data_IF_371133937959
#
_entry.id   IF_371133937959
#
_cell.length_a   1.000
_cell.length_b   1.000
_cell.length_c   1.000
_cell.angle_alpha   90.00
_cell.angle_beta   90.00
_cell.angle_gamma   90.00
#
_symmetry.space_group_name_H-M   'P 1'
#
loop_
_entity.id
_entity.type
_entity.pdbx_description
1 polymer ?
#
# COMPACT_ATOMS: atom_id res chain seq x y z
N UNK A 1 -14.94 3.15 -14.10
CA UNK A 1 -15.50 1.72 -13.59
C UNK A 1 -14.46 1.10 -12.46
N UNK A 2 -14.18 1.18 -11.62
CA UNK A 2 -12.57 0.41 -10.51
C UNK A 2 -12.74 -0.83 -10.88
N UNK A 3 -11.49 -1.28 -10.81
CA UNK A 3 -11.32 -3.14 -10.90
C UNK A 3 -11.75 -3.74 -9.99
N UNK A 4 -11.56 -2.81 -8.28
CA UNK A 4 -11.67 -3.37 -7.53
C UNK A 4 -13.25 -3.43 -7.23
N UNK A 5 -14.02 -2.71 -7.70
CA UNK A 5 -15.43 -2.92 -7.51
C UNK A 5 -15.75 -4.05 -8.70
N UNK A 6 -15.43 -4.15 -9.68
CA UNK A 6 -16.01 -5.44 -11.07
C UNK A 6 -15.61 -6.58 -10.52
N UNK A 7 -14.54 -7.01 -9.68
CA UNK A 7 -13.89 -8.08 -9.39
C UNK A 7 -13.30 -8.28 -7.91
N UNK A 8 -13.16 -9.51 -7.15
CA UNK A 8 -13.11 -9.85 -6.08
C UNK A 8 -11.84 -9.20 -5.76
N UNK A 9 -10.76 -8.56 -6.23
CA UNK A 9 -9.36 -8.03 -5.74
C UNK A 9 -9.60 -7.50 -4.84
N UNK A 10 -8.49 -8.76 -3.54
CA UNK A 10 -8.38 -8.83 -2.14
C UNK A 10 -6.74 -7.91 -2.03
N UNK A 11 -6.18 -8.40 -2.68
CA UNK A 11 -4.69 -6.97 -2.88
C UNK A 11 -4.28 -6.65 -4.38
N UNK A 12 -3.23 -5.61 -3.92
CA UNK A 12 -2.58 -5.25 -5.10
C UNK A 12 -1.27 -5.14 -5.08
N UNK A 13 -0.33 -5.82 -5.84
CA UNK A 13 1.28 -5.25 -5.55
C UNK A 13 1.53 -4.03 -6.25
N UNK A 14 2.22 -3.24 -6.30
CA UNK A 14 3.24 -2.33 -6.48
C UNK A 14 2.11 -1.31 -7.66
N UNK A 15 0.96 -0.71 -7.27
CA UNK A 15 -0.15 -0.17 -7.70
C UNK A 15 0.63 1.21 -7.75
N UNK A 16 1.05 1.74 -7.83
CA UNK A 16 2.19 3.00 -8.12
C UNK A 16 3.91 3.00 -8.31
N UNK A 17 4.07 4.00 -8.87
CA UNK A 17 5.87 3.77 -8.45
C UNK A 17 6.19 4.05 -7.52
N UNK A 18 7.69 3.88 -7.31
CA UNK A 18 8.38 3.35 -6.37
C UNK A 18 8.51 4.43 -5.64
N UNK A 19 8.64 5.68 -6.13
CA UNK A 19 8.94 7.20 -6.04
C UNK A 19 7.38 7.74 -5.93
N UNK A 20 6.46 7.47 -6.32
CA UNK A 20 5.32 8.12 -6.28
C UNK A 20 4.88 8.25 -4.83
N UNK A 21 5.08 8.59 -3.71
CA UNK A 21 4.53 8.60 -2.36
C UNK A 21 2.80 9.34 -2.31
N UNK A 22 2.52 10.25 -2.97
CA UNK A 22 1.57 10.75 -2.99
C UNK A 22 0.65 10.10 -3.60
N UNK A 23 1.21 9.58 -4.67
CA UNK A 23 0.04 8.71 -5.66
C UNK A 23 -0.24 7.45 -4.71
N UNK A 24 0.45 6.56 -3.42
CA UNK A 24 0.20 5.41 -3.12
C UNK A 24 -0.74 6.26 -1.68
N UNK A 25 -0.19 7.22 -1.09
CA UNK A 25 -1.27 7.93 0.00
C UNK A 25 -2.83 8.24 -0.47
N UNK A 26 -3.03 8.78 -1.84
CA UNK A 26 -3.95 8.63 -2.70
C UNK A 26 -4.58 7.46 -2.72
N UNK A 27 -4.19 6.19 -3.51
CA UNK A 27 -4.42 5.07 -3.66
C UNK A 27 -5.13 4.35 -2.31
N UNK A 28 -4.21 4.68 -1.04
CA UNK A 28 -4.51 3.83 0.08
C UNK A 28 -5.94 4.45 0.87
N UNK A 29 -6.05 5.73 0.55
CA UNK A 29 -7.34 6.53 1.07
C UNK A 29 -8.40 6.56 0.22
N UNK A 30 -8.36 5.93 -0.96
CA UNK A 30 -9.03 5.20 -1.89
C UNK A 30 -9.77 3.96 -1.73
N UNK A 31 -8.70 3.19 -1.63
CA UNK A 31 -9.15 1.85 -1.57
C UNK A 31 -8.35 0.79 -0.65
N UNK A 32 -7.65 1.40 0.33
CA UNK A 32 -7.23 0.48 1.36
C UNK A 32 -8.14 0.45 2.30
N UNK A 33 -8.94 0.63 2.60
CA UNK A 33 -9.98 -0.01 3.85
C UNK A 33 -10.83 -1.65 2.97
N UNK A 34 -10.10 -1.68 1.81
CA UNK A 34 -11.00 -2.77 0.97
C UNK A 34 -10.40 -4.02 0.60
N UNK A 35 -8.99 -3.11 -0.06
CA UNK A 35 -7.52 -4.10 -0.56
C UNK A 35 -6.58 -4.24 -0.02
N UNK A 36 -6.05 -4.91 0.70
CA UNK A 36 -4.61 -4.61 0.75
C UNK A 36 -3.81 -4.09 -0.51
N UNK A 37 -2.72 -3.11 0.31
CA UNK A 37 -2.10 -2.41 -1.02
C UNK A 37 -0.56 -3.38 -0.40
N UNK A 38 0.41 -3.73 -1.36
CA UNK A 38 2.09 -4.20 -0.98
C UNK A 38 2.71 -3.55 -2.24
N UNK A 39 4.01 -2.63 -0.99
CA UNK A 39 4.59 -2.11 -2.39
C UNK A 39 6.01 -2.51 -1.75
N UNK A 40 6.66 -3.66 -3.27
CA UNK A 40 7.83 -4.62 -2.99
C UNK A 40 9.07 -3.20 -3.35
N UNK A 41 9.18 -2.88 -4.68
CA UNK A 41 9.60 -1.65 -4.95
C UNK A 41 9.81 -0.58 -4.14
N UNK A 42 8.79 -0.21 -3.63
CA UNK A 42 8.17 0.62 -2.51
C UNK A 42 9.14 0.50 -1.23
N UNK A 43 9.15 -0.48 -0.97
CA UNK A 43 9.79 -0.16 0.57
C UNK A 43 11.48 -1.32 0.29
N UNK A 44 11.00 -1.94 -0.51
CA UNK A 44 13.04 -2.78 -0.67
C UNK A 44 13.19 -3.70 0.40
N UNK A 45 12.39 -4.42 1.17
CA UNK A 45 13.13 -4.81 2.39
C UNK A 45 13.82 -3.67 3.38
N UNK A 46 13.76 -2.46 3.17
CA UNK A 46 14.35 -1.39 3.65
C UNK A 46 13.39 -0.89 4.74
N UNK A 47 14.10 -0.76 6.25
CA UNK A 47 13.28 -0.58 7.30
C UNK A 47 13.12 0.92 7.35
N UNK A 48 14.08 1.71 6.98
CA UNK A 48 13.98 3.18 6.96
C UNK A 48 12.74 3.36 6.05
N UNK A 49 12.79 3.12 4.68
CA UNK A 49 11.33 3.21 4.00
C UNK A 49 10.28 2.85 4.20
N UNK A 50 10.56 1.93 5.14
CA UNK A 50 9.16 1.35 6.18
C UNK A 50 8.56 2.22 6.85
N UNK A 51 9.56 2.66 7.52
CA UNK A 51 8.93 3.77 8.98
C UNK A 51 8.66 4.92 7.83
N UNK A 52 9.63 5.12 7.11
CA UNK A 52 8.77 6.54 6.36
C UNK A 52 7.41 6.21 5.55
N UNK A 53 6.97 5.01 5.49
CA UNK A 53 5.75 4.49 4.98
C UNK A 53 4.85 4.98 5.87
N UNK A 54 5.18 4.41 7.31
CA UNK A 54 3.79 4.45 7.96
C UNK A 54 4.10 6.02 8.73
N UNK A 55 5.18 6.95 8.43
CA UNK A 55 4.65 8.42 8.86
C UNK A 55 3.57 9.06 8.14
N UNK A 56 4.12 9.03 6.62
CA UNK A 56 3.47 10.08 5.79
C UNK A 56 2.16 9.46 5.65
N UNK A 57 1.76 7.95 5.38
CA UNK A 57 0.44 6.98 5.37
C UNK A 57 -0.58 7.20 6.12
N UNK A 58 -0.16 7.15 7.41
CA UNK A 58 -1.08 6.94 8.83
C UNK A 58 -2.03 5.74 8.83
N UNK A 59 -1.50 4.97 9.81
CA UNK A 59 -1.94 3.33 9.64
C UNK A 59 -2.40 2.92 8.47
N UNK A 60 -1.67 3.13 7.52
CA UNK A 60 -1.79 1.79 6.72
C UNK A 60 -1.70 0.58 7.13
N UNK A 61 -3.13 0.14 7.43
CA UNK A 61 -3.25 -1.51 7.80
C UNK A 61 -2.11 -2.40 6.94
N UNK A 62 -0.85 -2.85 7.22
CA UNK A 62 0.05 -3.10 7.31
C UNK A 62 -0.48 -4.68 8.10
N UNK A 63 -1.65 -5.62 7.45
CA UNK A 63 -2.28 -7.12 7.87
C UNK A 63 -1.15 -7.51 7.24
N UNK A 64 -0.38 -8.20 7.89
CA UNK A 64 0.89 -9.45 7.37
C UNK A 64 2.21 -8.47 7.86
N UNK A 65 2.63 -7.47 8.13
CA UNK A 65 3.94 -7.42 7.59
C UNK A 65 4.45 -7.69 9.06
N UNK A 66 3.92 -7.88 10.41
CA UNK A 66 4.38 -8.20 11.48
C UNK A 66 3.57 -9.25 12.21
N UNK A 67 3.23 -10.61 11.40
CA UNK A 67 2.30 -11.90 12.44
C UNK A 67 3.97 -12.85 12.19
N UNK A 68 4.96 -12.62 12.55
CA UNK A 68 5.99 -13.96 13.13
C UNK A 68 6.39 -13.02 14.47
#
# INVERSE_FOLDING_TARGET
KDLTEKYPIISIEDGMAEEDWDGWKKLTDKIGSKVQLVGDDLFVTNTARLKKGIELQGQVQYRYLFRA
#
